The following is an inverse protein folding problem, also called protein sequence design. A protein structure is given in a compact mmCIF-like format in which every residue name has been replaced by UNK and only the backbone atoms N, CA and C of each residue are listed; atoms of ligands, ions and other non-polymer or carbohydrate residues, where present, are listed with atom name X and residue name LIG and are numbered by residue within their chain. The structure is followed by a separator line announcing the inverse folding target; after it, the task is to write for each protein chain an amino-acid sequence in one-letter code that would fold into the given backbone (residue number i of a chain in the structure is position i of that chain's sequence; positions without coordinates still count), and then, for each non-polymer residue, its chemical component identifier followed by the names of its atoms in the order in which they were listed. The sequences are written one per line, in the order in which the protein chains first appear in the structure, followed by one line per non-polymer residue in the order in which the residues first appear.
data_IF_575520531235
#
_entry.id   IF_575520531235
#
_cell.length_a   1.000
_cell.length_b   1.000
_cell.length_c   1.000
_cell.angle_alpha   90.00
_cell.angle_beta   90.00
_cell.angle_gamma   90.00
#
_symmetry.space_group_name_H-M   'P 1'
#
loop_
_entity.id
_entity.type
_entity.pdbx_description
1 polymer ?
#
# COMPACT_ATOMS: atom_id res chain seq x y z
N UNK A 1 45.38 -66.26 26.80
CA UNK A 1 46.74 -65.54 26.14
C UNK A 1 46.32 -65.12 25.38
N UNK A 2 46.69 -63.86 25.23
CA UNK A 2 46.38 -62.32 23.75
C UNK A 2 45.88 -62.90 23.03
N UNK A 3 45.37 -62.08 22.49
CA UNK A 3 45.11 -61.26 21.01
C UNK A 3 44.43 -60.06 21.11
N UNK A 4 44.99 -59.06 20.39
CA UNK A 4 44.29 -57.58 21.00
C UNK A 4 44.04 -57.69 19.03
N UNK A 5 43.10 -56.44 19.20
CA UNK A 5 42.68 -56.30 18.10
C UNK A 5 42.05 -54.78 18.18
N UNK A 6 43.16 -53.79 17.05
CA UNK A 6 42.88 -52.29 17.67
C UNK A 6 41.50 -51.67 16.69
N UNK A 7 40.81 -49.93 17.50
CA UNK A 7 39.94 -49.96 17.02
C UNK A 7 40.59 -48.83 15.79
N UNK A 8 39.56 -48.91 14.62
CA UNK A 8 39.91 -48.11 13.49
C UNK A 8 39.17 -47.25 14.00
N UNK A 9 40.21 -45.99 14.01
CA UNK A 9 39.27 -44.53 14.22
C UNK A 9 38.81 -44.19 12.69
N UNK A 10 37.80 -44.17 12.67
CA UNK A 10 36.64 -43.59 11.00
C UNK A 10 36.76 -42.07 11.30
N UNK A 11 37.39 -41.02 10.78
CA UNK A 11 37.18 -39.62 10.97
C UNK A 11 36.36 -39.35 9.82
N UNK A 12 34.78 -39.58 9.65
CA UNK A 12 33.76 -38.80 9.19
C UNK A 12 33.98 -37.46 8.90
N UNK A 13 34.80 -36.64 7.78
CA UNK A 13 34.14 -35.52 7.72
C UNK A 13 33.08 -35.20 6.89
N UNK A 14 32.17 -34.89 8.14
CA UNK A 14 30.75 -33.81 7.31
C UNK A 14 30.77 -32.70 6.93
N UNK A 15 31.10 -33.01 5.52
CA UNK A 15 31.27 -31.63 4.46
C UNK A 15 29.70 -31.42 4.92
N UNK A 16 29.21 -29.63 5.64
CA UNK A 16 28.00 -29.44 5.30
C UNK A 16 27.83 -28.52 4.24
N UNK A 17 27.31 -29.04 2.98
CA UNK A 17 26.44 -29.07 1.53
C UNK A 17 25.57 -27.97 1.96
N UNK A 18 25.92 -26.52 2.27
CA UNK A 18 24.79 -25.63 2.19
C UNK A 18 24.36 -25.57 0.85
N UNK A 19 22.81 -25.94 0.70
CA UNK A 19 22.12 -25.58 -0.99
C UNK A 19 21.72 -24.96 -0.27
N UNK A 20 21.90 -23.65 -0.46
CA UNK A 20 21.04 -22.37 -1.03
C UNK A 20 20.11 -22.56 -1.63
N UNK A 21 19.30 -22.70 -1.17
CA UNK A 21 17.90 -22.83 -1.83
C UNK A 21 17.66 -21.54 -2.96
N UNK A 22 17.15 -21.05 -4.17
CA UNK A 22 17.02 -20.09 -4.63
C UNK A 22 15.47 -19.49 -4.54
N UNK A 23 16.05 -18.16 -3.73
CA UNK A 23 15.53 -16.97 -3.07
C UNK A 23 14.63 -16.64 -5.01
N UNK A 24 13.57 -17.40 -4.77
CA UNK A 24 12.69 -16.85 -6.01
C UNK A 24 11.67 -15.90 -5.05
N UNK A 25 11.95 -15.10 -5.63
CA UNK A 25 10.98 -13.84 -5.23
C UNK A 25 9.81 -13.86 -5.68
N UNK A 26 8.65 -14.09 -5.00
CA UNK A 26 7.38 -14.35 -5.27
C UNK A 26 6.97 -13.31 -6.69
N UNK A 27 7.00 -14.79 -7.87
CA UNK A 27 6.43 -14.45 -9.47
C UNK A 27 5.36 -13.52 -9.03
N UNK A 28 4.53 -13.74 -8.17
CA UNK A 28 3.04 -12.67 -7.92
C UNK A 28 2.47 -11.96 -6.38
N UNK A 29 2.18 -10.77 -7.10
CA UNK A 29 1.82 -10.15 -5.74
C UNK A 29 0.26 -9.86 -6.15
N UNK A 30 0.20 -8.84 -5.01
CA UNK A 30 -1.71 -7.99 -4.70
C UNK A 30 -1.84 -6.89 -5.44
N UNK A 31 -2.72 -6.33 -7.09
CA UNK A 31 -2.52 -4.70 -6.59
C UNK A 31 -3.99 -4.56 -6.07
N UNK A 32 -4.22 -3.38 -5.36
CA UNK A 32 -4.91 -2.57 -4.67
C UNK A 32 -5.01 -1.38 -4.17
N UNK A 33 -6.03 -0.99 -3.42
CA UNK A 33 -6.03 0.35 -3.09
C UNK A 33 -4.89 0.80 -1.49
N UNK A 34 -3.91 1.20 -1.66
CA UNK A 34 -3.09 1.46 -0.28
C UNK A 34 -3.74 2.67 -0.09
N UNK A 35 -3.25 2.77 1.62
CA UNK A 35 -3.99 3.91 2.38
C UNK A 35 -2.49 4.28 2.53
N UNK A 36 -2.48 5.73 2.87
CA UNK A 36 -1.81 6.70 3.26
C UNK A 36 -2.06 7.99 3.66
N UNK A 37 -1.11 8.56 5.11
CA UNK A 37 -1.41 9.59 6.25
C UNK A 37 -0.34 10.55 5.95
N UNK A 38 -0.60 11.93 6.46
CA UNK A 38 0.31 12.91 6.53
C UNK A 38 -0.58 13.44 7.19
N UNK A 39 -0.15 13.53 8.62
CA UNK A 39 -1.23 13.64 10.38
C UNK A 39 -0.46 15.39 10.44
N UNK A 40 0.53 15.71 10.09
CA UNK A 40 1.04 16.96 10.25
C UNK A 40 0.24 17.77 8.68
N UNK A 41 -0.32 17.61 7.83
CA UNK A 41 -0.58 17.59 6.52
C UNK A 41 0.28 17.76 5.69
N UNK A 42 1.93 17.77 5.81
CA UNK A 42 3.03 17.94 4.73
C UNK A 42 4.21 16.48 5.20
N UNK A 43 5.29 16.98 4.49
CA UNK A 43 6.18 15.71 4.42
C UNK A 43 5.84 14.34 4.11
N UNK A 44 6.43 13.56 4.04
CA UNK A 44 6.42 12.35 3.35
C UNK A 44 4.90 11.39 3.76
N UNK A 45 4.27 10.70 3.03
CA UNK A 45 3.51 9.84 3.17
C UNK A 45 3.85 8.65 3.98
N UNK A 46 3.13 8.36 5.24
CA UNK A 46 3.20 7.38 6.14
C UNK A 46 2.20 5.97 5.39
N UNK A 47 2.26 4.69 5.37
CA UNK A 47 1.40 4.13 5.29
C UNK A 47 0.53 3.78 6.24
N UNK A 48 -0.90 3.78 6.65
CA UNK A 48 -1.69 3.64 6.93
C UNK A 48 -1.42 1.95 8.05
N UNK A 49 -0.91 1.52 8.95
CA UNK A 49 -1.17 0.69 9.99
C UNK A 49 -2.17 0.00 10.06
N UNK A 50 -3.17 0.45 10.13
CA UNK A 50 -4.58 0.50 10.52
C UNK A 50 -5.86 0.91 9.09
N UNK A 51 -6.81 -0.07 9.14
CA UNK A 51 -7.45 0.40 8.04
C UNK A 51 -7.78 1.81 8.39
N UNK A 52 -9.35 2.54 7.28
CA UNK A 52 -9.23 4.28 7.27
C UNK A 52 -10.54 3.97 8.46
N UNK A 53 -10.75 3.29 9.53
CA UNK A 53 -11.53 3.43 10.69
C UNK A 53 -11.09 4.25 11.97
N UNK A 54 -10.22 4.75 11.74
CA UNK A 54 -9.69 5.38 13.04
C UNK A 54 -10.25 7.24 12.38
N UNK A 55 -10.29 8.41 13.49
CA UNK A 55 -10.64 9.04 13.33
C UNK A 55 -9.62 9.96 13.14
N UNK A 56 -9.60 10.95 12.18
CA UNK A 56 -8.33 11.87 11.39
C UNK A 56 -8.46 12.84 12.04
N UNK A 57 -7.29 13.58 12.42
CA UNK A 57 -7.09 14.93 12.82
C UNK A 57 -7.01 16.30 11.88
N UNK A 58 -8.10 17.39 11.84
CA UNK A 58 -8.01 18.42 11.23
C UNK A 58 -6.78 18.73 10.72
N UNK A 59 -6.15 19.18 9.87
CA UNK A 59 -5.22 19.81 8.87
C UNK A 59 -4.46 18.16 8.43
N UNK A 60 -5.14 17.32 8.25
CA UNK A 60 -4.22 16.05 7.88
C UNK A 60 -4.51 15.99 6.23
N UNK A 61 -3.82 15.12 5.71
CA UNK A 61 -3.78 14.95 4.32
C UNK A 61 -4.10 12.98 4.05
N UNK A 62 -5.05 13.23 3.89
CA UNK A 62 -5.35 11.26 3.62
C UNK A 62 -5.03 10.70 2.05
N UNK A 63 -4.31 9.89 1.95
CA UNK A 63 -3.84 9.43 0.79
C UNK A 63 -4.46 7.96 0.25
N UNK A 64 -5.31 7.90 -0.70
CA UNK A 64 -5.31 6.64 -1.39
C UNK A 64 -4.70 6.53 -2.54
N UNK A 65 -3.92 5.25 -2.66
CA UNK A 65 -2.91 4.65 -4.17
C UNK A 65 -3.66 3.41 -4.61
N UNK A 66 -3.78 3.31 -5.76
CA UNK A 66 -3.77 1.79 -6.40
C UNK A 66 -2.39 1.36 -7.01
N UNK A 67 -1.91 0.48 -6.14
CA UNK A 67 -0.94 0.43 -5.58
C UNK A 67 -0.62 -1.40 -5.98
N UNK A 68 0.85 -1.74 -6.13
CA UNK A 68 1.03 -3.63 -5.88
C UNK A 68 1.99 -3.77 -4.50
N UNK A 69 2.10 -4.38 -3.59
CA UNK A 69 3.02 -5.15 -2.82
C UNK A 69 2.96 -6.91 -3.36
N UNK A 70 4.52 -7.54 -3.15
CA UNK A 70 4.62 -8.55 -2.47
C UNK A 70 5.88 -8.59 -2.21
N UNK A 71 6.28 -10.37 -2.12
CA UNK A 71 7.22 -10.82 -1.09
C UNK A 71 8.82 -10.01 -1.77
N UNK A 72 8.49 -9.61 -3.09
CA UNK A 72 9.66 -8.96 -3.47
C UNK A 72 9.76 -7.37 -3.71
N UNK A 73 8.51 -6.68 -3.11
CA UNK A 73 8.06 -5.60 -2.62
C UNK A 73 7.10 -5.35 -1.76
N UNK A 74 8.08 -5.13 -0.49
CA UNK A 74 6.96 -5.60 0.31
C UNK A 74 6.53 -3.42 0.65
N UNK A 75 6.48 -2.81 0.47
CA UNK A 75 6.08 -1.51 0.96
C UNK A 75 5.47 -1.17 -0.66
N UNK A 76 4.19 -0.89 -0.09
CA UNK A 76 3.43 -0.03 -1.30
C UNK A 76 3.85 1.33 -1.73
N UNK A 77 3.82 1.05 -2.96
CA UNK A 77 3.96 2.78 -3.83
C UNK A 77 3.28 3.54 -3.13
N UNK A 78 3.34 4.79 -2.31
CA UNK A 78 2.66 5.98 -2.11
C UNK A 78 1.95 6.43 -2.98
N UNK A 79 0.93 7.75 -3.07
CA UNK A 79 0.53 8.28 -4.01
C UNK A 79 1.61 9.38 -4.83
N UNK A 80 1.69 9.89 -5.64
CA UNK A 80 3.07 10.42 -5.97
C UNK A 80 2.70 11.74 -6.00
N UNK A 81 1.61 12.66 -5.92
CA UNK A 81 0.91 13.52 -5.16
C UNK A 81 1.32 13.71 -3.80
N UNK A 82 2.55 14.72 -3.30
CA UNK A 82 3.15 15.00 -2.10
C UNK A 82 1.72 15.40 -0.93
N UNK A 83 1.50 15.08 0.35
CA UNK A 83 0.89 15.59 1.12
C UNK A 83 1.06 17.38 1.29
N UNK A 84 -0.63 18.13 1.36
CA UNK A 84 0.22 19.83 1.18
C UNK A 84 -1.02 20.20 1.73
N UNK A 85 -1.14 20.11 3.27
CA UNK A 85 -2.77 20.80 3.56
C UNK A 85 -2.80 22.13 3.07
N UNK A 86 -1.81 23.04 3.40
CA UNK A 86 -1.96 24.38 2.70
C UNK A 86 -2.51 24.57 1.60
N UNK A 87 -1.75 23.64 0.52
CA UNK A 87 -2.48 23.80 -1.15
C UNK A 87 -3.39 23.06 -1.13
N UNK A 88 -4.13 22.12 -0.80
CA UNK A 88 -5.25 21.22 -0.67
C UNK A 88 -6.14 21.92 -0.37
N UNK A 89 -6.48 22.99 0.55
CA UNK A 89 -7.33 23.69 1.76
C UNK A 89 -6.96 24.85 1.47
N UNK A 90 -6.50 25.24 0.78
CA UNK A 90 -6.06 26.95 0.37
C UNK A 90 -7.29 27.83 0.27
N UNK A 91 -8.65 27.22 0.04
CA UNK A 91 -10.14 28.06 -0.42
C UNK A 91 -10.64 27.51 0.42
N UNK A 92 -10.35 26.54 1.15
CA UNK A 92 -11.45 25.80 2.07
C UNK A 92 -11.82 26.63 3.15
N UNK A 93 -12.91 27.56 3.50
CA UNK A 93 -13.25 28.34 4.73
C UNK A 93 -13.07 26.99 5.69
N UNK A 94 -13.20 27.42 7.18
CA UNK A 94 -13.41 27.23 8.52
C UNK A 94 -15.08 26.72 8.26
N UNK A 95 -15.55 25.34 8.86
CA UNK A 95 -17.13 25.59 8.64
C UNK A 95 -17.46 25.46 10.27
N UNK A 96 -16.72 25.96 11.30
CA UNK A 96 -17.74 25.60 12.84
C UNK A 96 -16.51 24.66 13.35
N UNK A 97 -16.90 24.52 14.89
CA UNK A 97 -15.99 23.74 15.46
C UNK A 97 -16.40 22.62 15.82
N UNK A 98 -17.39 22.20 15.01
CA UNK A 98 -17.56 21.13 14.84
C UNK A 98 -17.27 19.80 13.92
N UNK A 99 -16.35 20.87 12.93
CA UNK A 99 -15.89 20.35 11.77
C UNK A 99 -14.79 20.15 11.40
N UNK A 100 -13.96 19.56 10.81
CA UNK A 100 -12.60 19.30 10.06
C UNK A 100 -12.53 19.46 8.94
N UNK A 101 -11.25 20.10 8.17
CA UNK A 101 -10.75 20.19 7.25
C UNK A 101 -9.94 18.93 6.71
N UNK A 102 -10.06 18.28 5.90
CA UNK A 102 -8.85 17.01 5.25
C UNK A 102 -8.51 17.65 4.09
N UNK A 103 -7.26 16.91 3.81
CA UNK A 103 -6.72 17.50 2.43
C UNK A 103 -6.89 15.93 1.93
N UNK A 104 -7.28 15.51 0.64
CA UNK A 104 -7.62 14.48 0.12
C UNK A 104 -6.63 14.10 -1.17
N UNK A 105 -5.91 13.25 -1.01
CA UNK A 105 -5.35 12.64 -2.71
C UNK A 105 -5.89 10.90 -3.35
N UNK A 106 -6.25 10.88 -4.33
CA UNK A 106 -6.29 9.59 -5.01
C UNK A 106 -6.03 9.46 -5.93
N UNK A 107 -4.85 8.81 -6.00
CA UNK A 107 -4.23 8.52 -7.30
C UNK A 107 -4.48 6.95 -7.91
N UNK A 108 -4.46 6.86 -8.74
CA UNK A 108 -4.90 5.65 -10.03
C UNK A 108 -4.49 4.95 -10.35
N UNK A 109 -2.76 5.07 -9.87
CA UNK A 109 -1.61 3.94 -9.71
C UNK A 109 -1.00 4.37 -11.25
N UNK A 110 -0.11 3.41 -10.99
CA UNK A 110 0.79 4.01 -12.43
C UNK A 110 -0.01 2.73 -13.47
N UNK A 111 0.16 3.68 -14.67
CA UNK A 111 -0.27 2.44 -15.88
C UNK A 111 0.14 1.01 -16.00
N UNK A 112 1.29 0.31 -15.21
CA UNK A 112 1.75 -0.86 -15.33
C UNK A 112 1.02 -1.47 -14.88
N UNK A 113 0.08 -0.95 -13.52
CA UNK A 113 -1.16 -1.56 -12.80
C UNK A 113 -2.53 -1.49 -13.04
N UNK A 114 -2.41 -1.29 -14.03
CA UNK A 114 -3.85 -0.59 -14.89
C UNK A 114 -4.74 -2.16 -15.12
N UNK A 115 -5.59 -2.45 -14.88
CA UNK A 115 -6.57 -3.65 -15.57
C UNK A 115 -6.44 -3.46 -16.93
N UNK A 116 -6.48 -5.03 -17.38
CA UNK A 116 -6.28 -5.00 -18.97
C UNK A 116 -7.66 -4.46 -19.37
N UNK A 117 -7.93 -3.41 -20.51
CA UNK A 117 -9.24 -2.60 -21.02
C UNK A 117 -9.85 -2.01 -20.33
N UNK A 118 -9.17 -1.23 -19.05
CA UNK A 118 -9.54 0.11 -18.23
C UNK A 118 -8.56 0.79 -18.59
N UNK A 119 -9.23 1.99 -18.58
CA UNK A 119 -8.65 3.07 -18.07
C UNK A 119 -8.90 3.76 -17.53
N UNK A 120 -7.77 4.42 -16.54
CA UNK A 120 -7.60 4.91 -15.18
C UNK A 120 -8.20 6.17 -15.18
N UNK A 121 -8.68 6.67 -14.32
CA UNK A 121 -8.97 8.03 -14.02
C UNK A 121 -8.09 9.03 -13.72
N UNK A 122 -8.37 10.35 -13.93
CA UNK A 122 -7.72 11.35 -13.56
C UNK A 122 -7.30 11.52 -12.05
N UNK A 123 -6.10 11.55 -11.52
CA UNK A 123 -5.70 12.10 -9.90
C UNK A 123 -6.89 12.95 -9.19
N UNK A 124 -6.96 12.77 -8.03
CA UNK A 124 -7.80 13.70 -7.35
C UNK A 124 -6.92 14.65 -6.29
N UNK A 125 -6.64 15.58 -6.14
CA UNK A 125 -6.54 16.13 -4.90
C UNK A 125 -7.39 17.72 -5.02
N UNK A 126 -7.85 17.16 -3.63
CA UNK A 126 -9.25 18.45 -2.96
C UNK A 126 -8.74 18.49 -1.65
N UNK A 127 -9.47 19.19 -1.42
CA UNK A 127 -10.10 19.08 0.67
C UNK A 127 -11.54 19.20 0.60
N UNK A 128 -11.88 18.26 1.79
CA UNK A 128 -13.15 18.00 2.45
C UNK A 128 -13.27 18.62 3.69
N UNK A 129 -14.62 19.16 4.14
CA UNK A 129 -15.20 19.50 4.88
C UNK A 129 -15.77 18.35 5.63
N UNK A 130 -15.62 18.14 7.10
CA UNK A 130 -16.14 16.48 7.81
C UNK A 130 -16.48 16.87 9.18
N UNK A 131 -17.70 16.28 9.90
CA UNK A 131 -17.49 16.13 11.02
C UNK A 131 -16.19 15.53 11.90
N UNK A 132 -16.08 16.34 12.87
CA UNK A 132 -15.20 16.38 13.69
C UNK A 132 -14.24 14.68 13.99
N UNK A 133 -15.78 13.91 14.12
CA UNK A 133 -15.18 12.66 15.06
C UNK A 133 -15.33 11.76 13.61
N UNK A 134 -15.23 12.41 12.47
CA UNK A 134 -14.95 11.46 10.91
C UNK A 134 -13.78 10.31 10.92
N UNK A 135 -14.58 9.46 10.58
CA UNK A 135 -12.90 8.48 10.00
C UNK A 135 -12.43 8.60 8.89
N UNK A 136 -11.49 7.85 8.10
CA UNK A 136 -10.66 7.92 7.48
C UNK A 136 -11.71 7.43 6.10
N UNK A 137 -12.32 6.61 6.31
CA UNK A 137 -13.57 6.22 5.17
C UNK A 137 -14.63 7.23 4.80
N UNK A 138 -14.89 7.83 5.91
CA UNK A 138 -15.95 9.11 5.91
C UNK A 138 -15.42 9.87 4.73
N UNK A 139 -14.51 10.52 5.34
CA UNK A 139 -13.46 11.34 4.87
C UNK A 139 -13.63 10.88 2.88
N UNK A 140 -12.83 9.48 2.54
CA UNK A 140 -12.94 9.07 1.16
C UNK A 140 -14.25 9.25 0.54
N UNK A 141 -15.26 8.87 1.14
CA UNK A 141 -16.32 8.72 0.82
C UNK A 141 -17.12 10.00 0.37
N UNK A 142 -16.97 11.57 0.98
CA UNK A 142 -17.09 12.56 0.72
C UNK A 142 -16.45 13.20 -0.36
N UNK A 143 -15.13 12.01 -1.17
CA UNK A 143 -14.86 12.57 -2.35
C UNK A 143 -15.20 11.57 -3.83
N UNK A 144 -15.16 10.51 -3.13
CA UNK A 144 -15.30 9.43 -4.29
C UNK A 144 -16.88 8.45 -4.06
N UNK A 145 -16.96 7.78 -4.99
CA UNK A 145 -18.46 6.68 -4.58
C UNK A 145 -16.92 5.67 -4.59
N UNK A 146 -17.68 4.52 -3.54
CA UNK A 146 -17.19 3.82 -2.82
C UNK A 146 -17.60 2.40 -3.53
N UNK A 147 -16.88 1.38 -4.08
CA UNK A 147 -16.75 0.12 -3.79
C UNK A 147 -16.35 -0.72 -2.80
N UNK A 148 -16.82 -1.57 -2.05
CA UNK A 148 -16.02 -1.84 -1.08
C UNK A 148 -16.82 -3.70 -0.78
N UNK A 149 -15.60 -4.52 -0.20
CA UNK A 149 -16.08 -6.20 0.00
C UNK A 149 -17.23 -5.68 1.13
N UNK A 150 -17.39 -7.36 1.41
CA UNK A 150 -18.09 -7.65 2.20
C UNK A 150 -17.08 -7.53 4.11
N UNK A 151 -16.32 -7.53 3.60
CA UNK A 151 -15.45 -7.22 4.76
C UNK A 151 -14.84 -6.01 5.09
N UNK A 152 -15.38 -4.69 4.21
CA UNK A 152 -14.83 -3.40 3.91
C UNK A 152 -13.29 -3.27 3.37
N UNK A 153 -13.54 -4.23 2.62
CA UNK A 153 -11.99 -3.97 2.03
C UNK A 153 -12.43 -3.04 0.68
N UNK A 154 -11.51 -2.05 0.41
CA UNK A 154 -11.78 -0.90 -1.05
C UNK A 154 -11.51 -1.79 -1.86
N UNK A 155 -12.59 -1.71 -2.83
CA UNK A 155 -12.10 -2.65 -4.60
C UNK A 155 -12.19 -1.44 -5.29
N UNK A 156 -13.04 -0.33 -5.02
CA UNK A 156 -12.64 0.30 -6.20
C UNK A 156 -13.20 2.02 -5.55
N UNK A 157 -12.31 2.65 -5.98
CA UNK A 157 -12.85 4.56 -6.25
C UNK A 157 -13.32 4.74 -7.38
N UNK A 158 -14.24 5.76 -7.74
CA UNK A 158 -15.20 5.90 -8.51
C UNK A 158 -14.78 5.30 -9.87
N UNK A 159 -15.22 4.16 -9.06
CA UNK A 159 -15.73 2.57 -10.60
C UNK A 159 -14.34 1.75 -11.08
N UNK A 160 -12.89 2.54 -10.27
CA UNK A 160 -12.26 2.23 -10.63
C UNK A 160 -11.46 1.04 -9.98
N UNK A 161 -10.76 -0.11 -10.22
CA UNK A 161 -11.11 -1.02 -10.76
C UNK A 161 -12.26 -1.10 -11.22
N UNK A 162 -13.13 -1.26 -11.94
CA UNK A 162 -14.59 -1.75 -12.58
C UNK A 162 -15.28 -3.50 -11.94
N UNK A 163 -14.13 -4.30 -11.90
CA UNK A 163 -14.57 -5.74 -11.53
C UNK A 163 -13.52 -6.19 -10.52
N UNK A 164 -12.20 -6.01 -10.10
CA UNK A 164 -11.58 -6.44 -9.48
C UNK A 164 -11.27 -6.07 -7.84
N UNK A 165 -10.96 -6.77 -7.21
CA UNK A 165 -10.82 -6.06 -5.72
C UNK A 165 -9.78 -7.08 -4.96
N UNK A 166 -8.49 -6.14 -5.24
CA UNK A 166 -7.37 -7.05 -4.41
C UNK A 166 -6.85 -8.11 -5.48
N UNK A 167 -6.36 -7.89 -6.92
CA UNK A 167 -6.48 -9.06 -7.45
C UNK A 167 -4.97 -9.64 -7.05
N UNK A 168 -4.44 -10.36 -7.32
CA UNK A 168 -3.22 -11.08 -7.11
C UNK A 168 -2.87 -11.38 -8.86
N UNK A 169 -1.97 -11.05 -8.82
CA UNK A 169 -1.05 -10.71 -10.33
C UNK A 169 0.22 -10.76 -10.41
N UNK A 170 1.04 -11.51 -11.46
CA UNK A 170 2.17 -11.74 -11.68
C UNK A 170 2.99 -10.29 -11.42
N UNK A 171 4.04 -10.70 -10.83
CA UNK A 171 4.79 -9.45 -10.55
C UNK A 171 5.29 -8.87 -11.35
N UNK A 172 4.82 -7.08 -12.03
CA UNK A 172 5.17 -6.75 -13.09
C UNK A 172 6.35 -6.52 -13.19
N UNK A 173 7.22 -6.59 -14.13
CA UNK A 173 8.68 -6.41 -14.58
C UNK A 173 9.65 -5.45 -14.81
N UNK A 174 8.51 -4.15 -15.04
CA UNK A 174 8.86 -2.79 -14.74
C UNK A 174 8.83 -2.35 -13.02
N UNK A 175 8.65 -3.09 -12.12
CA UNK A 175 8.26 -2.88 -10.74
C UNK A 175 9.21 -3.62 -10.04
N UNK A 176 10.04 -4.35 -10.66
CA UNK A 176 11.45 -5.27 -9.90
C UNK A 176 12.06 -4.31 -10.39
N UNK A 177 12.38 -3.51 -9.02
CA UNK A 177 13.66 -2.36 -9.06
C UNK A 177 14.89 -3.73 -9.33
N UNK A 178 15.72 -3.64 -10.50
CA UNK A 178 16.32 -4.71 -10.49
C UNK A 178 17.85 -4.54 -9.66
N UNK A 179 17.86 -4.96 -8.42
CA UNK A 179 19.01 -4.64 -6.91
C UNK A 179 20.10 -5.01 -8.32
N UNK A 180 20.55 -3.98 -9.18
CA UNK A 180 22.36 -4.46 -9.55
C UNK A 180 22.70 -4.70 -8.28
N UNK A 181 23.21 -6.04 -7.71
CA UNK A 181 24.46 -6.06 -7.07
C UNK A 181 25.62 -6.73 -7.55
#
# INVERSE_FOLDING_TARGET
MKKICAPLLLFIFLTSFFVSAPAHASDKGYRYWGYFQSTTGKGPWVSAMTGPTTVVSDGSVEGWVFTFSSDAIVDAQAPRLTPNFGKLCATTKFAGENKKRIGVVVDFGRAVLRPRGEVSPRSIATCVVVDKSAIGFDVLQAVVKIRASSSGFVCALSGYPAKECGAEIPTPPSLLIRTKK
#
